data_IF_735490768820
#
_entry.id   IF_735490768820
#
_cell.length_a   1.000
_cell.length_b   1.000
_cell.length_c   1.000
_cell.angle_alpha   90.00
_cell.angle_beta   90.00
_cell.angle_gamma   90.00
#
_symmetry.space_group_name_H-M   'P 1'
#
loop_
_entity.id
_entity.type
_entity.pdbx_description
1 polymer ?
#
# COMPACT_ATOMS: atom_id res chain seq x y z
N UNK A 1 9.22 -9.67 -0.74
CA UNK A 1 8.88 -8.37 -0.68
C UNK A 1 9.15 -7.82 0.29
N UNK A 2 9.83 -6.75 0.56
CA UNK A 2 10.22 -6.48 1.65
C UNK A 2 8.97 -4.97 1.51
N UNK A 3 9.23 -4.25 2.92
CA UNK A 3 8.61 -3.29 3.08
C UNK A 3 7.98 -1.89 2.07
N UNK A 4 9.73 -1.48 1.58
CA UNK A 4 9.65 -0.74 0.99
C UNK A 4 9.45 -0.42 -0.36
N UNK A 5 9.37 -2.12 -0.83
CA UNK A 5 8.91 -2.29 -2.20
C UNK A 5 7.21 -2.59 -2.09
N UNK A 6 6.77 -2.67 -1.16
CA UNK A 6 5.07 -2.44 -1.25
C UNK A 6 4.85 -1.16 -1.19
N UNK A 7 5.59 0.14 -0.76
CA UNK A 7 5.52 1.27 -0.24
C UNK A 7 5.80 2.26 -2.18
N UNK A 8 6.67 1.56 -2.88
CA UNK A 8 6.85 1.49 -4.44
C UNK A 8 5.85 1.35 -5.05
N UNK A 9 5.42 0.48 -4.64
CA UNK A 9 4.29 -0.59 -5.52
C UNK A 9 3.02 0.10 -5.44
N UNK A 10 2.71 0.70 -4.14
CA UNK A 10 1.63 1.04 -3.78
C UNK A 10 1.45 2.71 -4.83
N UNK A 11 2.72 3.32 -4.86
CA UNK A 11 3.22 4.50 -5.32
C UNK A 11 2.67 4.16 -6.95
N UNK A 12 3.11 3.01 -7.59
CA UNK A 12 3.00 3.30 -8.85
C UNK A 12 1.89 2.70 -9.52
N UNK A 13 0.86 2.26 -8.62
CA UNK A 13 -0.34 1.58 -8.89
C UNK A 13 -1.35 3.07 -8.36
N UNK A 14 -1.16 3.72 -7.94
CA UNK A 14 -1.58 5.11 -7.68
C UNK A 14 -1.49 5.61 -8.94
N UNK A 15 -0.25 6.19 -9.48
CA UNK A 15 0.10 6.78 -10.48
C UNK A 15 -0.42 6.44 -11.49
N UNK A 16 -0.78 4.71 -12.00
CA UNK A 16 -1.05 4.18 -13.08
C UNK A 16 -2.77 4.57 -12.73
N UNK A 17 -3.24 5.16 -11.78
CA UNK A 17 -4.95 5.37 -11.99
C UNK A 17 -4.88 6.95 -12.14
N UNK A 18 -3.81 7.63 -12.21
CA UNK A 18 -3.78 9.26 -12.00
C UNK A 18 -4.41 9.92 -11.11
N UNK A 19 -3.83 9.38 -9.67
CA UNK A 19 -4.41 9.63 -8.31
C UNK A 19 -3.59 10.22 -7.76
N UNK A 20 -3.71 11.38 -7.53
CA UNK A 20 -2.98 12.33 -6.46
C UNK A 20 -2.52 11.33 -4.95
N UNK A 21 -1.68 11.91 -4.31
CA UNK A 21 -1.75 11.12 -2.99
C UNK A 21 -2.96 12.02 -2.14
N UNK A 22 -3.05 13.13 -2.72
CA UNK A 22 -4.33 13.81 -1.41
C UNK A 22 -5.87 13.13 -2.19
N UNK A 23 -5.88 12.81 -3.61
CA UNK A 23 -7.07 12.17 -3.72
C UNK A 23 -7.58 10.64 -3.12
N UNK A 24 -5.66 10.24 -3.34
CA UNK A 24 -6.34 9.10 -2.66
C UNK A 24 -6.19 8.59 -1.39
N UNK A 25 -5.26 9.47 -0.83
CA UNK A 25 -5.59 9.82 0.87
C UNK A 25 -7.00 9.80 1.35
N UNK A 26 -7.62 10.99 0.85
CA UNK A 26 -9.07 11.08 0.49
C UNK A 26 -9.88 10.13 0.25
N UNK A 27 -9.59 9.10 -0.27
CA UNK A 27 -10.64 8.11 -0.50
C UNK A 27 -10.47 7.11 0.63
N UNK A 28 -9.43 6.74 1.50
CA UNK A 28 -8.86 5.62 1.91
C UNK A 28 -8.95 6.60 3.63
N UNK A 29 -9.29 7.55 3.73
CA UNK A 29 -9.26 8.24 5.12
C UNK A 29 -7.91 8.44 6.19
N UNK A 30 -7.07 8.49 5.15
CA UNK A 30 -5.90 8.63 5.85
C UNK A 30 -5.29 10.42 5.47
N UNK A 31 -4.57 10.93 6.66
CA UNK A 31 -3.84 12.17 6.09
C UNK A 31 -2.98 11.81 5.00
N UNK A 32 -2.57 12.96 3.62
CA UNK A 32 -1.72 12.85 2.93
C UNK A 32 0.03 12.54 3.49
N UNK A 33 0.17 13.02 4.57
CA UNK A 33 1.81 12.65 5.15
C UNK A 33 1.38 11.16 5.47
N UNK A 34 0.74 10.42 6.21
CA UNK A 34 0.50 9.16 6.37
C UNK A 34 0.39 8.47 4.66
N UNK A 35 0.14 8.95 4.03
CA UNK A 35 0.34 8.28 2.94
C UNK A 35 1.77 8.53 1.83
N UNK A 36 2.21 9.43 2.11
CA UNK A 36 3.73 9.83 1.63
C UNK A 36 4.74 8.74 2.36
N UNK A 37 4.47 8.52 4.05
CA UNK A 37 5.04 7.66 4.57
C UNK A 37 5.05 6.60 4.12
N UNK A 38 3.95 6.10 3.99
CA UNK A 38 3.80 4.48 3.14
C UNK A 38 4.31 3.97 2.21
N UNK A 39 3.93 4.98 0.86
CA UNK A 39 4.90 4.96 -0.13
C UNK A 39 6.61 5.02 0.11
N UNK A 40 6.85 5.39 0.57
CA UNK A 40 8.34 5.77 1.10
C UNK A 40 8.90 4.37 2.19
N UNK A 41 7.91 3.43 2.08
CA UNK A 41 8.27 2.39 2.87
C UNK A 41 8.02 2.51 4.58
N UNK A 42 7.55 3.57 5.18
CA UNK A 42 7.49 3.92 6.45
C UNK A 42 5.94 2.96 6.89
N UNK A 43 6.37 2.32 7.10
CA UNK A 43 4.60 1.18 7.83
C UNK A 43 4.49 1.25 9.36
N UNK A 44 5.33 1.29 9.66
CA UNK A 44 5.86 1.02 10.92
C UNK A 44 4.46 1.45 12.13
N UNK A 45 4.13 2.59 11.68
CA UNK A 45 2.74 3.21 11.78
C UNK A 45 1.38 3.22 11.12
N UNK A 46 1.70 2.04 10.24
CA UNK A 46 0.60 1.68 9.33
C UNK A 46 -0.22 0.55 9.56
N UNK A 47 -1.53 0.50 10.12
CA UNK A 47 -2.28 -0.96 10.25
C UNK A 47 -2.65 -1.72 8.91
N UNK A 48 -2.66 -2.71 9.46
CA UNK A 48 -3.06 -3.52 8.38
C UNK A 48 -4.25 -3.42 7.90
N UNK A 49 -5.39 -2.97 8.57
CA UNK A 49 -6.85 -2.26 8.00
C UNK A 49 -6.53 -1.34 7.19
N UNK A 50 -5.88 0.04 7.34
CA UNK A 50 -5.34 0.85 6.55
C UNK A 50 -4.75 0.19 4.77
N UNK A 51 -3.58 -0.56 5.23
CA UNK A 51 -3.03 -0.80 3.82
C UNK A 51 -3.85 -1.86 3.11
N UNK A 52 -4.81 -2.55 3.51
CA UNK A 52 -5.94 -3.41 2.89
C UNK A 52 -7.04 -2.15 1.91
N UNK A 53 -7.06 -1.54 2.67
CA UNK A 53 -7.86 -0.52 2.53
C UNK A 53 -7.61 0.18 1.31
N UNK A 54 -6.38 0.43 1.04
CA UNK A 54 -5.18 0.98 0.50
C UNK A 54 -5.36 0.39 -0.82
N UNK A 55 -4.68 -0.53 -1.05
CA UNK A 55 -4.42 -2.05 -1.80
C UNK A 55 -5.71 -1.97 -2.71
N UNK A 56 -7.01 -2.14 -1.83
CA UNK A 56 -8.34 -2.57 -2.04
C UNK A 56 -8.83 -0.98 -2.94
N UNK A 57 -8.51 0.09 -2.84
CA UNK A 57 -8.82 1.30 -3.74
C UNK A 57 -7.92 1.33 -4.88
N UNK A 58 -7.04 0.53 -5.15
CA UNK A 58 -6.23 0.20 -6.11
C UNK A 58 -6.60 -0.81 -6.67
N UNK A 59 -7.28 -1.54 -6.65
CA UNK A 59 -7.75 -2.95 -7.11
C UNK A 59 -6.83 -4.39 -6.93
N UNK A 60 -6.60 -3.83 -5.76
CA UNK A 60 -5.49 -5.19 -5.37
C UNK A 60 -6.11 -5.30 -3.70
N UNK A 61 -5.88 -6.70 -3.47
CA UNK A 61 -5.75 -7.28 -1.66
C UNK A 61 -4.89 -7.58 -1.39
N UNK A 62 -4.69 -7.31 0.27
CA UNK A 62 -3.86 -8.64 0.76
C UNK A 62 -4.44 -9.99 0.47
N UNK A 63 -3.20 -10.96 0.44
CA UNK A 63 -3.10 -11.97 0.39
C UNK A 63 -1.92 -12.96 1.22
N UNK A 64 -2.71 -14.43 2.06
CA UNK A 64 -2.10 -14.82 2.87
C UNK A 64 -1.71 -16.01 1.53
N UNK A 65 -0.42 -16.55 1.62
CA UNK A 65 0.47 -17.68 1.50
C UNK A 65 0.78 -18.35 1.85
N UNK A 66 1.10 -19.90 1.78
CA UNK A 66 1.97 -20.78 2.49
C UNK A 66 3.09 -20.83 1.68
N UNK A 67 4.40 -20.41 2.80
CA UNK A 67 5.64 -20.54 2.80
C UNK A 67 6.00 -21.73 2.32
N UNK A 68 6.44 -22.31 1.36
CA UNK A 68 6.67 -23.84 1.24
C UNK A 68 8.24 -23.85 1.23
N UNK A 69 8.52 -24.12 1.99
CA UNK A 69 10.18 -24.39 2.32
C UNK A 69 11.21 -24.73 0.86
N UNK A 70 10.16 -25.72 0.37
CA UNK A 70 10.61 -26.90 -0.90
C UNK A 70 10.62 -26.02 -1.78
N UNK A 71 10.05 -24.88 -2.50
CA UNK A 71 9.75 -24.57 -3.67
C UNK A 71 10.77 -22.84 -3.47
N UNK A 72 11.07 -22.80 -2.67
CA UNK A 72 11.41 -21.21 -2.42
C UNK A 72 13.05 -20.96 -3.13
#
# INVERSE_FOLDING_TARGET
MNLSDLGKKVRELRKERGLSQESLSKKIGISRATLSKLENGYLANVSISVLDNTLSNLGYELDIKPNNPFSS
#
